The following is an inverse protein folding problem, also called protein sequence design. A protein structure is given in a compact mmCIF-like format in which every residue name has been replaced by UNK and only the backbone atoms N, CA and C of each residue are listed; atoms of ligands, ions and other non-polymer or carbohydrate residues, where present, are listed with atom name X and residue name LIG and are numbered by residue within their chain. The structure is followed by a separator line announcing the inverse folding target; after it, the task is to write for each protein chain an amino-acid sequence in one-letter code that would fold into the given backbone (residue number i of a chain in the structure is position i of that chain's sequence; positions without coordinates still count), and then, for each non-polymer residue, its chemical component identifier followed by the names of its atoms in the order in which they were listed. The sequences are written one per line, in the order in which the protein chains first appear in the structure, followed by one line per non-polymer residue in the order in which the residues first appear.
data_IF_593704594410
#
_entry.id   IF_593704594410
#
_cell.length_a   1.000
_cell.length_b   1.000
_cell.length_c   1.000
_cell.angle_alpha   90.00
_cell.angle_beta   90.00
_cell.angle_gamma   90.00
#
_symmetry.space_group_name_H-M   'P 1'
#
loop_
_entity.id
_entity.type
_entity.pdbx_description
1 polymer ?
#
# COMPACT_ATOMS: atom_id res chain seq x y z
N UNK A 1 -5.70 27.75 28.94
CA UNK A 1 -6.57 26.43 29.70
C UNK A 1 -6.88 27.25 30.86
N UNK A 2 -7.11 28.19 31.16
CA UNK A 2 -7.25 29.16 32.60
C UNK A 2 -8.30 29.71 32.73
N UNK A 3 -9.72 29.44 31.89
CA UNK A 3 -11.16 29.92 32.12
C UNK A 3 -11.67 28.83 32.73
N UNK A 4 -11.36 27.75 32.99
CA UNK A 4 -12.31 26.78 33.82
C UNK A 4 -12.15 26.41 34.80
N UNK A 5 -11.04 26.88 35.18
CA UNK A 5 -10.48 26.74 36.83
C UNK A 5 -11.29 27.78 37.83
N UNK A 6 -11.28 28.67 37.78
CA UNK A 6 -11.75 29.71 38.15
C UNK A 6 -13.62 29.96 38.85
N UNK A 7 -14.29 28.82 38.62
CA UNK A 7 -15.79 28.47 38.07
C UNK A 7 -15.80 27.90 39.66
N UNK A 8 -14.63 26.77 39.64
CA UNK A 8 -14.91 25.71 40.69
C UNK A 8 -14.53 25.97 42.44
N UNK A 9 -14.30 27.16 42.90
CA UNK A 9 -13.90 27.83 43.95
C UNK A 9 -14.77 28.23 45.02
N UNK A 10 -16.17 28.50 44.22
CA UNK A 10 -17.26 29.18 45.32
C UNK A 10 -18.49 28.30 45.96
N UNK A 11 -18.16 27.22 45.85
CA UNK A 11 -19.12 25.96 46.44
C UNK A 11 -18.87 26.11 48.07
N UNK A 12 -19.60 27.12 48.35
CA UNK A 12 -20.51 26.96 50.25
C UNK A 12 -20.12 25.87 51.08
N UNK A 13 -19.53 25.84 51.55
CA UNK A 13 -19.47 24.28 53.04
C UNK A 13 -21.09 24.61 53.42
N UNK A 14 -21.91 23.33 53.81
CA UNK A 14 -22.87 23.00 54.37
C UNK A 14 -22.77 22.75 55.88
N UNK A 15 -22.56 23.15 56.57
CA UNK A 15 -23.54 22.71 57.82
C UNK A 15 -22.90 21.33 58.47
N UNK A 16 -22.16 21.26 59.71
CA UNK A 16 -22.10 20.36 60.55
C UNK A 16 -23.05 19.65 61.60
N UNK A 17 -24.30 19.11 61.26
CA UNK A 17 -25.25 18.27 61.67
C UNK A 17 -26.47 18.08 61.03
N UNK A 18 -26.90 17.09 59.97
CA UNK A 18 -28.20 16.37 59.89
C UNK A 18 -27.53 14.70 59.69
N UNK A 19 -28.02 13.99 60.17
CA UNK A 19 -27.46 12.40 60.12
C UNK A 19 -28.84 12.06 58.47
N UNK A 20 -27.78 11.75 57.69
CA UNK A 20 -28.40 10.96 56.28
C UNK A 20 -27.17 9.68 56.94
N UNK A 21 -28.16 8.60 56.70
CA UNK A 21 -27.19 7.03 56.62
C UNK A 21 -26.82 7.26 54.74
N UNK A 22 -26.24 7.62 54.02
CA UNK A 22 -25.71 6.69 53.26
C UNK A 22 -25.06 5.55 53.45
N UNK A 23 -25.62 4.62 52.65
CA UNK A 23 -24.86 3.41 52.50
C UNK A 23 -23.49 2.87 51.24
N UNK A 24 -22.56 2.51 51.87
CA UNK A 24 -21.47 2.76 50.88
C UNK A 24 -21.37 1.83 49.58
N UNK A 25 -22.74 1.35 49.38
CA UNK A 25 -22.83 1.11 47.77
C UNK A 25 -22.66 2.17 46.47
N UNK A 26 -23.09 3.38 47.10
CA UNK A 26 -23.14 4.49 46.15
C UNK A 26 -21.66 5.28 45.59
N UNK A 27 -20.71 4.99 46.92
CA UNK A 27 -19.95 5.82 46.23
C UNK A 27 -18.87 4.46 45.09
N UNK A 28 -18.80 3.70 45.51
CA UNK A 28 -18.01 2.14 44.73
C UNK A 28 -18.72 2.79 43.08
N UNK A 29 -19.97 2.57 43.22
CA UNK A 29 -20.29 3.01 41.66
C UNK A 29 -20.48 4.19 41.10
N UNK A 30 -20.00 5.09 41.66
CA UNK A 30 -19.55 6.51 41.33
C UNK A 30 -18.35 6.40 40.88
N UNK A 31 -17.45 5.50 41.54
CA UNK A 31 -15.78 5.39 41.00
C UNK A 31 -15.33 4.38 39.98
N UNK A 32 -16.54 3.67 39.80
CA UNK A 32 -16.44 2.55 38.99
C UNK A 32 -16.90 3.22 37.27
N UNK A 33 -17.81 3.73 37.37
CA UNK A 33 -18.62 4.90 36.25
C UNK A 33 -17.71 5.84 35.84
N UNK A 34 -16.84 6.24 36.58
CA UNK A 34 -15.83 7.70 36.15
C UNK A 34 -14.71 6.95 35.04
N UNK A 35 -14.18 5.52 36.19
CA UNK A 35 -13.08 5.05 35.81
C UNK A 35 -13.26 4.35 34.46
N UNK A 36 -14.22 3.91 34.14
CA UNK A 36 -15.07 3.76 32.99
C UNK A 36 -15.03 4.32 31.61
N UNK A 37 -15.34 5.86 32.17
CA UNK A 37 -15.41 6.74 30.58
C UNK A 37 -14.25 7.13 30.72
N UNK A 38 -12.77 7.08 31.53
CA UNK A 38 -11.54 7.18 31.08
C UNK A 38 -11.23 6.35 30.31
N UNK A 39 -11.33 5.08 29.82
CA UNK A 39 -10.77 4.12 29.44
C UNK A 39 -11.42 4.06 27.81
N UNK A 40 -12.31 4.65 27.15
CA UNK A 40 -13.39 4.90 26.27
C UNK A 40 -12.37 5.80 25.19
N UNK A 41 -11.93 6.59 25.48
CA UNK A 41 -10.59 7.83 25.03
C UNK A 41 -9.66 7.39 24.39
N UNK A 42 -9.33 6.14 24.53
CA UNK A 42 -7.86 5.67 23.96
C UNK A 42 -7.50 4.55 23.08
N UNK A 43 -8.91 3.52 22.73
CA UNK A 43 -8.59 2.49 22.25
C UNK A 43 -8.90 2.35 21.14
N UNK A 44 -7.62 2.45 19.89
CA UNK A 44 -8.09 2.06 18.83
C UNK A 44 -8.36 0.43 18.65
N UNK A 45 -9.12 0.28 17.25
CA UNK A 45 -8.92 -1.22 16.88
C UNK A 45 -10.25 -2.15 17.72
N UNK A 46 -9.43 -2.61 18.67
CA UNK A 46 -9.99 -4.30 19.51
C UNK A 46 -10.98 -3.20 20.77
N UNK A 47 -11.17 -2.55 21.41
CA UNK A 47 -11.74 -1.22 22.67
C UNK A 47 -12.70 -1.55 22.34
N UNK A 48 -13.08 -1.03 20.97
CA UNK A 48 -14.39 -0.58 20.72
C UNK A 48 -15.27 -1.88 20.70
N UNK A 49 -14.89 -2.83 20.11
CA UNK A 49 -16.01 -4.14 19.99
C UNK A 49 -15.98 -4.59 21.54
N UNK A 50 -15.23 -4.46 22.66
CA UNK A 50 -15.30 -5.13 24.09
C UNK A 50 -16.24 -3.69 24.48
N UNK A 51 -16.24 -2.29 24.31
CA UNK A 51 -16.91 -1.19 24.69
C UNK A 51 -18.06 -1.29 24.37
N UNK A 52 -18.66 -1.64 23.27
CA UNK A 52 -20.27 -1.53 22.92
C UNK A 52 -20.81 -2.97 23.70
N UNK A 53 -20.01 -4.22 23.28
CA UNK A 53 -20.69 -5.34 24.79
C UNK A 53 -21.02 -5.27 25.87
N UNK A 54 -20.21 -4.52 26.43
CA UNK A 54 -19.41 -3.97 27.72
C UNK A 54 -21.09 -3.09 28.09
N UNK A 55 -21.56 -2.01 26.86
CA UNK A 55 -22.11 -1.30 27.30
C UNK A 55 -23.75 -2.02 27.14
N UNK A 56 -23.74 -2.33 26.01
CA UNK A 56 -25.50 -2.96 25.84
C UNK A 56 -25.39 -4.34 27.16
N UNK A 57 -24.62 -4.95 27.44
CA UNK A 57 -24.82 -6.01 28.75
C UNK A 57 -25.00 -4.64 30.11
N UNK A 58 -24.73 -3.76 30.15
CA UNK A 58 -24.95 -3.04 31.38
C UNK A 58 -26.42 -2.28 31.31
N UNK A 59 -26.64 -2.09 30.23
CA UNK A 59 -27.72 -1.59 29.81
C UNK A 59 -29.11 -2.11 29.98
N UNK A 60 -28.95 -3.55 29.43
CA UNK A 60 -29.77 -4.67 29.66
C UNK A 60 -29.91 -5.07 31.09
N UNK A 61 -28.85 -5.27 32.16
CA UNK A 61 -28.76 -5.40 33.37
C UNK A 61 -29.62 -4.36 34.55
N UNK A 62 -29.29 -2.51 33.76
CA UNK A 62 -30.29 -1.39 33.86
C UNK A 62 -31.73 -1.98 34.28
N UNK A 63 -31.89 -2.44 33.54
CA UNK A 63 -33.24 -2.46 32.88
C UNK A 63 -33.86 -3.58 33.74
N UNK A 64 -33.60 -4.45 33.48
CA UNK A 64 -34.05 -5.43 34.97
C UNK A 64 -33.79 -5.33 36.12
N UNK A 65 -33.08 -4.60 36.64
CA UNK A 65 -33.12 -4.05 38.36
C UNK A 65 -34.37 -3.70 38.08
N UNK A 66 -35.00 -2.22 37.74
CA UNK A 66 -36.21 -1.55 37.72
C UNK A 66 -37.13 -2.03 37.32
N UNK A 67 -37.03 -3.21 37.04
CA UNK A 67 -38.28 -3.99 36.69
C UNK A 67 -39.14 -5.21 37.87
N UNK A 68 -37.64 -5.32 38.40
CA UNK A 68 -37.76 -6.19 39.78
C UNK A 68 -38.40 -5.18 40.81
N UNK A 69 -37.98 -4.42 40.69
CA UNK A 69 -38.01 -3.82 41.85
C UNK A 69 -39.54 -3.22 42.78
N UNK A 70 -40.46 -2.89 41.31
CA UNK A 70 -41.80 -2.26 41.61
C UNK A 70 -42.63 -3.16 41.39
N UNK A 71 -42.17 -4.62 41.09
CA UNK A 71 -42.97 -5.59 40.82
C UNK A 71 -43.20 -7.14 41.84
N UNK A 72 -42.31 -6.45 43.19
CA UNK A 72 -42.27 -7.74 44.09
C UNK A 72 -43.72 -6.88 44.91
N UNK A 73 -44.86 -8.27 45.34
CA UNK A 73 -46.04 -8.00 46.24
C UNK A 73 -45.11 -8.16 47.35
N UNK A 74 -45.69 -6.78 48.65
CA UNK A 74 -45.08 -7.61 49.98
C UNK A 74 -45.09 -8.89 50.21
N UNK A 75 -44.17 -9.30 51.17
CA UNK A 75 -44.49 -10.84 51.33
C UNK A 75 -46.19 -11.00 52.27
N UNK A 76 -46.68 -11.62 51.16
CA UNK A 76 -48.29 -12.15 52.41
C UNK A 76 -47.88 -12.77 53.47
N UNK A 77 -48.16 -12.48 54.69
CA UNK A 77 -48.36 -12.68 56.25
C UNK A 77 -49.11 -14.20 55.61
N UNK A 78 -48.51 -15.23 55.65
CA UNK A 78 -49.24 -16.51 55.88
C UNK A 78 -49.83 -16.39 57.26
N UNK A 79 -50.84 -16.26 57.77
CA UNK A 79 -51.01 -16.79 58.99
C UNK A 79 -51.50 -18.36 59.15
N UNK A 80 -50.94 -19.37 59.57
CA UNK A 80 -50.88 -20.45 59.58
C UNK A 80 -51.76 -20.57 60.95
N UNK A 81 -52.75 -20.46 60.80
CA UNK A 81 -53.89 -21.31 61.65
C UNK A 81 -53.56 -23.51 60.98
N UNK A 82 -52.55 -23.53 62.33
CA UNK A 82 -52.60 -24.65 62.08
C UNK A 82 -53.84 -25.43 63.11
N UNK A 83 -54.23 -26.08 61.96
CA UNK A 83 -55.46 -27.04 62.06
C UNK A 83 -54.79 -28.99 61.80
N UNK A 84 -54.90 -29.98 62.38
CA UNK A 84 -54.08 -30.97 62.33
C UNK A 84 -54.97 -32.05 60.95
N UNK A 85 -54.25 -32.77 60.27
CA UNK A 85 -54.57 -33.99 59.76
C UNK A 85 -55.84 -34.29 59.05
N UNK A 86 -56.04 -34.18 58.17
CA UNK A 86 -56.34 -35.54 57.22
C UNK A 86 -55.89 -35.58 55.86
N UNK A 87 -55.35 -36.93 56.17
CA UNK A 87 -54.63 -37.48 55.23
C UNK A 87 -55.05 -38.27 54.33
N UNK A 88 -55.35 -38.24 52.67
CA UNK A 88 -55.73 -39.43 52.09
C UNK A 88 -55.86 -38.69 50.21
N UNK A 89 -55.24 -39.57 49.67
CA UNK A 89 -56.09 -40.15 48.16
C UNK A 89 -55.49 -38.84 47.12
N UNK A 90 -54.23 -38.93 46.54
CA UNK A 90 -53.63 -38.57 45.16
C UNK A 90 -54.43 -39.31 43.88
N UNK A 91 -54.82 -38.68 42.98
CA UNK A 91 -53.65 -38.18 41.82
C UNK A 91 -53.78 -36.46 40.86
N UNK A 92 -53.06 -36.66 39.87
CA UNK A 92 -53.14 -35.93 38.92
C UNK A 92 -52.56 -34.43 38.20
N UNK A 93 -51.41 -34.69 38.20
CA UNK A 93 -50.87 -33.97 36.94
C UNK A 93 -51.86 -32.15 36.81
N UNK A 94 -51.10 -31.65 37.31
CA UNK A 94 -51.74 -30.43 36.53
C UNK A 94 -50.27 -29.63 36.55
N UNK A 95 -49.53 -30.20 35.13
CA UNK A 95 -48.43 -30.00 34.52
C UNK A 95 -48.96 -29.19 33.08
N UNK A 96 -49.67 -27.60 33.09
CA UNK A 96 -50.30 -26.71 32.82
C UNK A 96 -50.02 -25.59 33.62
N UNK A 97 -49.19 -24.94 33.56
CA UNK A 97 -48.57 -23.32 34.44
C UNK A 97 -49.05 -22.78 32.88
N UNK A 98 -50.43 -22.70 32.54
CA UNK A 98 -50.77 -21.61 31.62
C UNK A 98 -50.69 -20.23 32.60
N UNK A 99 -50.12 -19.26 32.07
CA UNK A 99 -50.29 -18.07 32.53
C UNK A 99 -52.04 -17.40 33.07
N UNK A 100 -52.20 -17.93 33.86
CA UNK A 100 -53.50 -17.54 34.50
C UNK A 100 -53.81 -15.73 34.78
N UNK A 101 -52.63 -15.19 34.66
CA UNK A 101 -53.03 -13.87 35.05
C UNK A 101 -52.88 -13.15 33.24
N UNK A 102 -53.64 -12.59 33.05
CA UNK A 102 -53.54 -11.81 31.55
C UNK A 102 -52.44 -10.22 32.09
N UNK A 103 -51.93 -10.66 32.75
CA UNK A 103 -50.76 -9.42 33.14
C UNK A 103 -49.36 -10.09 33.34
N UNK A 104 -48.84 -11.43 32.80
CA UNK A 104 -47.56 -11.86 32.36
C UNK A 104 -47.69 -11.83 30.99
N UNK A 105 -49.07 -12.30 30.10
CA UNK A 105 -48.64 -12.15 28.43
C UNK A 105 -48.47 -10.99 28.36
N UNK A 106 -49.13 -10.12 28.85
CA UNK A 106 -48.82 -8.23 28.52
C UNK A 106 -47.42 -8.18 28.96
N UNK A 107 -46.88 -8.54 29.71
CA UNK A 107 -45.27 -8.42 30.27
C UNK A 107 -44.00 -8.69 29.20
N UNK A 108 -44.31 -9.87 28.91
CA UNK A 108 -43.80 -11.10 28.12
C UNK A 108 -43.56 -10.45 26.71
N UNK A 109 -44.82 -9.68 26.42
CA UNK A 109 -44.88 -8.83 24.78
C UNK A 109 -44.85 -7.61 24.99
N UNK A 110 -44.18 -6.49 25.68
CA UNK A 110 -44.03 -5.53 25.73
C UNK A 110 -41.91 -5.43 26.09
N UNK A 111 -41.62 -6.91 26.71
CA UNK A 111 -40.34 -6.99 26.91
C UNK A 111 -39.70 -7.10 25.75
N UNK A 112 -40.72 -8.69 24.64
CA UNK A 112 -40.09 -8.92 23.43
C UNK A 112 -40.15 -7.81 22.68
N UNK A 113 -40.85 -6.77 22.54
CA UNK A 113 -40.98 -5.63 21.14
C UNK A 113 -40.15 -4.40 22.15
N UNK A 114 -39.54 -4.39 22.74
CA UNK A 114 -38.68 -3.64 23.46
C UNK A 114 -37.30 -4.10 23.04
N UNK A 115 -36.99 -5.61 23.24
CA UNK A 115 -35.43 -6.38 22.59
C UNK A 115 -35.39 -6.19 21.38
N UNK A 116 -36.72 -6.42 20.53
CA UNK A 116 -36.54 -6.22 18.87
C UNK A 116 -36.44 -5.28 18.57
N UNK A 117 -36.64 -4.31 18.91
CA UNK A 117 -36.50 -2.53 18.66
C UNK A 117 -35.02 -1.88 19.19
N UNK A 118 -34.41 -2.75 20.51
CA UNK A 118 -33.25 -2.65 20.58
C UNK A 118 -32.48 -3.17 19.18
N UNK A 119 -32.35 -4.54 19.63
CA UNK A 119 -31.83 -4.97 18.43
C UNK A 119 -31.36 -4.45 16.78
N UNK A 120 -32.97 -4.12 16.71
CA UNK A 120 -32.90 -3.38 15.40
C UNK A 120 -32.18 -2.54 15.15
N UNK A 121 -32.03 -1.43 16.27
CA UNK A 121 -31.42 -0.13 16.19
C UNK A 121 -30.32 -0.53 16.38
N UNK A 122 -29.44 -1.37 17.05
CA UNK A 122 -28.11 -1.85 17.29
C UNK A 122 -27.57 -2.51 15.90
N UNK A 123 -28.45 -2.81 15.35
CA UNK A 123 -27.67 -3.20 13.96
C UNK A 123 -28.02 -2.47 12.60
N UNK A 124 -29.06 -1.58 12.72
CA UNK A 124 -28.54 -0.37 11.75
C UNK A 124 -27.55 0.50 11.86
N UNK A 125 -27.58 1.03 13.22
CA UNK A 125 -26.25 1.50 14.12
C UNK A 125 -25.00 1.15 13.70
N UNK A 126 -24.73 -0.71 13.62
CA UNK A 126 -23.86 -0.98 13.61
C UNK A 126 -23.61 -1.45 12.25
N UNK A 127 -24.58 -1.46 11.43
CA UNK A 127 -24.24 -1.55 9.83
C UNK A 127 -23.84 -0.39 9.13
N UNK A 128 -24.44 0.81 9.58
CA UNK A 128 -24.28 2.32 9.49
C UNK A 128 -22.97 2.92 9.36
N UNK A 129 -22.42 2.28 10.79
CA UNK A 129 -20.95 2.47 11.30
C UNK A 129 -20.13 1.81 10.37
N UNK A 130 -20.36 0.36 10.36
CA UNK A 130 -19.20 -0.47 9.25
C UNK A 130 -19.71 0.23 8.21
N UNK A 131 -20.23 0.48 7.33
CA UNK A 131 -19.96 0.45 5.56
C UNK A 131 -19.25 1.98 6.07
N UNK A 132 -19.92 2.80 6.53
CA UNK A 132 -19.10 4.65 6.54
C UNK A 132 -17.51 4.13 7.16
N UNK A 133 -16.94 3.64 7.74
CA UNK A 133 -15.45 3.29 8.16
C UNK A 133 -14.97 2.43 7.14
N UNK A 134 -15.56 1.27 6.56
CA UNK A 134 -15.31 0.85 4.73
C UNK A 134 -14.94 1.38 4.45
N UNK A 135 -15.99 2.66 4.06
CA UNK A 135 -15.75 3.73 2.85
C UNK A 135 -14.59 4.57 3.29
N UNK A 136 -14.21 4.77 4.70
CA UNK A 136 -12.77 5.83 4.56
C UNK A 136 -11.69 4.33 4.77
N UNK A 137 -11.51 3.41 4.36
CA UNK A 137 -10.76 3.02 4.72
C UNK A 137 -10.14 2.24 3.46
N UNK A 138 -10.94 2.26 2.66
CA UNK A 138 -10.80 1.73 1.25
C UNK A 138 -10.78 3.07 -0.29
N UNK A 139 -11.03 4.40 0.15
CA UNK A 139 -10.83 5.16 -0.24
C UNK A 139 -9.59 4.78 -1.09
N UNK A 140 -8.40 5.03 -0.32
CA UNK A 140 -7.01 4.84 -0.84
C UNK A 140 -6.54 3.69 -1.81
N UNK A 141 -7.30 2.76 -1.79
CA UNK A 141 -6.95 1.57 -2.35
C UNK A 141 -7.91 2.07 -3.90
N UNK A 142 -9.16 2.87 -3.96
CA UNK A 142 -9.37 3.03 -5.33
C UNK A 142 -8.87 4.51 -5.97
N UNK A 143 -8.21 5.28 -5.43
CA UNK A 143 -7.56 6.28 -5.47
C UNK A 143 -6.09 5.30 -6.67
N UNK A 144 -5.49 4.72 -5.53
CA UNK A 144 -4.56 3.50 -6.77
C UNK A 144 -4.66 2.89 -7.42
N UNK A 145 -6.34 2.62 -7.56
CA UNK A 145 -6.56 1.97 -8.89
C UNK A 145 -7.14 2.39 -10.14
N UNK A 146 -7.50 3.80 -9.67
CA UNK A 146 -7.64 5.12 -10.62
C UNK A 146 -6.45 5.26 -11.32
N UNK A 147 -5.78 5.80 -10.18
CA UNK A 147 -3.66 6.44 -10.54
C UNK A 147 -3.69 4.97 -11.90
N UNK A 148 -3.57 4.22 -11.45
CA UNK A 148 -3.06 2.56 -11.99
C UNK A 148 -3.85 2.57 -13.42
N UNK A 149 -5.19 3.07 -14.00
CA UNK A 149 -5.74 2.99 -14.96
C UNK A 149 -5.35 4.43 -16.09
N UNK A 150 -4.91 5.35 -15.32
CA UNK A 150 -4.29 6.80 -15.89
C UNK A 150 -3.22 6.76 -16.03
N UNK A 151 -2.46 5.66 -15.89
CA UNK A 151 -0.84 5.57 -16.16
C UNK A 151 -0.41 5.93 -17.47
N UNK A 152 -0.15 6.67 -18.00
CA UNK A 152 0.85 6.77 -19.03
C UNK A 152 2.14 7.36 -19.09
N UNK A 153 3.02 7.56 -20.23
CA UNK A 153 4.22 7.69 -20.93
C UNK A 153 4.21 9.17 -20.17
N UNK A 154 3.05 10.21 -20.15
CA UNK A 154 2.78 11.66 -19.91
C UNK A 154 2.74 11.68 -18.72
N UNK A 155 2.57 11.07 -17.76
CA UNK A 155 1.83 11.22 -16.36
C UNK A 155 2.82 10.40 -15.48
N UNK A 156 2.95 9.85 -15.42
CA UNK A 156 4.62 9.27 -14.33
C UNK A 156 5.02 10.27 -13.07
N UNK A 157 5.03 11.63 -13.32
CA UNK A 157 5.28 12.35 -12.53
C UNK A 157 4.37 12.56 -11.57
N UNK A 158 2.75 11.94 -11.10
CA UNK A 158 2.11 11.85 -10.25
C UNK A 158 2.22 10.94 -9.54
N UNK A 159 2.42 11.92 -8.07
CA UNK A 159 2.56 10.49 -6.98
C UNK A 159 0.90 10.70 -5.89
N UNK A 160 0.75 9.23 -5.52
CA UNK A 160 -0.45 9.34 -4.64
C UNK A 160 -0.17 9.72 -3.01
N UNK A 161 1.10 9.91 -2.86
CA UNK A 161 1.29 11.30 -1.63
C UNK A 161 0.39 10.72 -0.51
N UNK A 162 0.27 9.18 -0.23
CA UNK A 162 -0.35 9.49 1.01
C UNK A 162 -0.05 9.64 2.01
N UNK A 163 -0.77 10.97 2.88
CA UNK A 163 -1.08 11.26 3.70
C UNK A 163 -1.77 10.34 4.89
N UNK A 164 -1.16 9.78 6.48
CA UNK A 164 -1.80 9.52 7.50
C UNK A 164 -0.93 8.49 8.40
N UNK A 165 -1.44 7.58 9.01
CA UNK A 165 -0.48 6.51 9.95
C UNK A 165 0.49 5.76 9.27
N UNK A 166 1.90 5.10 9.39
CA UNK A 166 2.39 4.02 9.52
C UNK A 166 1.60 2.57 9.27
N UNK A 167 0.50 2.47 8.33
CA UNK A 167 -0.47 0.85 8.19
C UNK A 167 0.20 0.74 6.57
N UNK A 168 -1.07 -0.57 6.44
CA UNK A 168 -0.44 -1.29 5.21
C UNK A 168 -0.94 -0.73 4.06
N UNK A 169 -2.14 0.30 4.08
CA UNK A 169 -2.55 1.31 3.49
C UNK A 169 -1.23 2.36 2.78
N UNK A 170 -1.26 2.69 3.63
CA UNK A 170 0.02 4.04 3.58
C UNK A 170 1.62 2.91 2.91
N UNK A 171 1.83 2.39 3.19
CA UNK A 171 2.69 1.10 2.73
C UNK A 171 2.79 0.75 1.13
N UNK A 172 1.61 0.66 0.94
CA UNK A 172 1.31 0.27 -0.41
C UNK A 172 1.17 1.54 -1.33
N UNK A 173 0.90 2.37 -0.88
CA UNK A 173 1.07 3.70 -1.62
C UNK A 173 2.57 3.86 -1.65
N UNK A 174 3.01 4.04 -1.10
CA UNK A 174 4.68 4.30 -1.06
C UNK A 174 5.54 3.08 -1.88
N UNK A 175 5.15 1.98 -1.78
CA UNK A 175 5.80 0.89 -2.80
C UNK A 175 4.93 1.21 -4.07
N UNK A 176 3.90 2.18 -4.81
CA UNK A 176 3.56 2.21 -5.78
C UNK A 176 3.96 3.78 -6.27
N UNK A 177 3.94 4.90 -5.30
CA UNK A 177 4.98 5.42 -5.80
C UNK A 177 6.55 5.13 -6.09
N UNK A 178 7.50 4.22 -5.17
CA UNK A 178 8.27 3.87 -6.13
C UNK A 178 8.55 3.41 -7.12
N UNK A 179 7.36 2.41 -7.84
CA UNK A 179 6.92 1.92 -8.84
C UNK A 179 7.38 3.01 -9.92
N UNK A 180 6.39 3.81 -9.71
CA UNK A 180 6.27 5.10 -10.80
C UNK A 180 7.37 5.52 -11.41
N UNK A 181 8.31 6.07 -9.87
CA UNK A 181 9.90 6.87 -10.02
C UNK A 181 10.64 6.06 -10.75
N UNK A 182 10.52 4.64 -10.46
CA UNK A 182 11.74 3.81 -11.05
C UNK A 182 11.44 3.97 -12.75
N UNK A 183 10.13 3.94 -13.25
CA UNK A 183 9.62 3.28 -14.33
C UNK A 183 9.97 4.77 -14.99
N UNK A 184 9.77 6.10 -14.35
CA UNK A 184 9.97 7.76 -15.22
C UNK A 184 11.19 7.47 -15.56
N UNK A 185 12.17 7.25 -14.65
CA UNK A 185 13.35 6.73 -14.73
C UNK A 185 13.72 6.37 -15.80
N UNK A 186 13.27 5.16 -15.79
CA UNK A 186 13.61 4.33 -17.36
C UNK A 186 13.37 5.28 -18.25
N UNK A 187 12.02 5.55 -18.71
CA UNK A 187 11.41 6.76 -19.43
C UNK A 187 12.35 7.27 -20.04
N UNK A 188 12.58 8.12 -19.10
CA UNK A 188 13.52 9.33 -19.33
C UNK A 188 14.77 9.10 -19.86
N UNK A 189 15.45 8.27 -19.33
CA UNK A 189 16.40 7.41 -20.12
C UNK A 189 16.34 7.44 -21.35
N UNK A 190 15.50 6.52 -21.97
CA UNK A 190 15.16 5.80 -22.97
C UNK A 190 14.89 7.12 -24.39
N UNK A 191 13.97 8.11 -23.62
CA UNK A 191 13.82 9.21 -24.25
C UNK A 191 15.19 10.44 -24.73
N UNK A 192 16.16 10.29 -23.54
CA UNK A 192 17.52 10.64 -23.53
C UNK A 192 18.24 9.94 -25.16
N UNK A 193 18.35 8.97 -24.52
CA UNK A 193 19.02 7.97 -25.76
C UNK A 193 18.53 8.12 -27.08
N UNK A 194 17.14 7.75 -27.17
CA UNK A 194 16.47 8.40 -28.58
C UNK A 194 16.83 9.43 -29.67
N UNK A 195 16.92 10.57 -28.61
CA UNK A 195 17.39 12.09 -28.78
C UNK A 195 18.80 11.98 -29.26
N UNK A 196 19.58 11.51 -28.41
CA UNK A 196 20.96 11.43 -28.89
C UNK A 196 21.08 10.40 -30.27
N UNK A 197 20.94 9.36 -30.19
CA UNK A 197 20.98 8.80 -31.39
C UNK A 197 20.31 9.62 -32.61
N UNK A 198 19.03 9.77 -32.36
CA UNK A 198 18.17 11.17 -33.76
C UNK A 198 19.60 11.85 -34.10
N UNK A 199 20.27 12.95 -33.21
CA UNK A 199 21.00 13.75 -33.71
C UNK A 199 22.51 13.42 -34.01
N UNK A 200 22.89 12.35 -33.66
CA UNK A 200 24.16 10.93 -33.86
C UNK A 200 23.96 10.87 -35.45
N UNK A 201 22.55 10.79 -35.61
CA UNK A 201 22.28 10.18 -36.75
C UNK A 201 21.97 10.90 -37.86
N UNK A 202 21.38 12.32 -37.96
CA UNK A 202 21.16 13.84 -38.60
C UNK A 202 22.09 13.87 -39.01
N UNK A 203 23.35 14.48 -38.45
CA UNK A 203 24.70 14.86 -39.04
C UNK A 203 25.50 14.37 -40.06
N UNK A 204 25.52 13.03 -39.91
CA UNK A 204 26.34 12.02 -41.14
C UNK A 204 25.55 12.61 -42.21
N UNK A 205 23.84 12.04 -42.48
CA UNK A 205 23.39 11.72 -43.19
C UNK A 205 22.46 13.12 -43.83
N UNK A 206 23.02 14.66 -42.78
CA UNK A 206 22.90 15.91 -43.40
C UNK A 206 24.72 16.14 -44.55
N UNK A 207 25.71 15.56 -43.96
CA UNK A 207 26.87 15.54 -44.44
C UNK A 207 26.96 14.72 -45.70
N UNK A 208 26.22 13.61 -45.66
CA UNK A 208 26.01 12.80 -46.99
C UNK A 208 25.03 13.28 -48.40
N UNK A 209 24.38 13.83 -47.89
CA UNK A 209 23.00 14.56 -48.72
C UNK A 209 24.03 16.02 -48.97
N UNK A 210 24.33 16.59 -48.20
CA UNK A 210 25.05 18.17 -49.02
C UNK A 210 26.12 17.54 -50.02
N UNK A 211 27.15 16.58 -49.58
CA UNK A 211 28.46 16.10 -50.26
C UNK A 211 27.78 15.54 -51.95
N UNK A 212 26.27 15.12 -51.93
CA UNK A 212 25.96 14.32 -53.09
C UNK A 212 25.51 15.76 -53.94
N UNK A 213 24.73 16.84 -53.09
CA UNK A 213 24.47 18.12 -53.63
C UNK A 213 25.44 18.96 -54.27
N UNK A 214 26.80 19.23 -53.94
CA UNK A 214 27.25 19.78 -54.26
C UNK A 214 28.12 18.93 -55.83
N UNK A 215 28.59 17.45 -55.69
CA UNK A 215 29.09 16.75 -56.97
C UNK A 215 27.92 16.82 -58.25
N UNK A 216 26.52 16.76 -57.68
CA UNK A 216 25.77 16.74 -58.72
C UNK A 216 25.16 18.32 -59.03
N UNK A 217 25.27 19.51 -58.57
CA UNK A 217 25.24 20.80 -58.84
C UNK A 217 26.39 21.25 -59.86
N UNK A 218 27.81 20.37 -59.66
CA UNK A 218 28.92 20.90 -60.39
C UNK A 218 29.15 20.46 -61.86
N UNK A 219 28.69 21.30 -63.16
CA UNK A 219 28.77 20.70 -64.49
C UNK A 219 29.79 20.12 -64.86
N UNK A 220 31.13 21.00 -64.03
CA UNK A 220 32.40 20.80 -64.54
C UNK A 220 33.50 19.69 -63.56
N UNK A 221 32.42 19.41 -62.50
CA UNK A 221 33.25 18.26 -61.74
C UNK A 221 34.28 16.91 -63.18
N UNK A 222 35.55 16.84 -62.22
CA UNK A 222 36.02 16.02 -62.83
C UNK A 222 36.02 14.63 -61.89
N UNK A 223 36.16 13.23 -63.07
CA UNK A 223 36.43 11.87 -62.50
C UNK A 223 36.99 11.60 -61.21
N UNK A 224 37.95 12.66 -60.87
CA UNK A 224 38.61 12.83 -60.03
C UNK A 224 38.00 13.41 -58.03
N UNK A 225 37.26 14.36 -58.46
CA UNK A 225 36.31 14.85 -57.84
C UNK A 225 35.22 13.67 -57.65
N UNK A 226 34.69 13.18 -58.55
CA UNK A 226 33.96 11.95 -58.08
C UNK A 226 34.47 10.69 -57.18
N UNK A 227 35.22 10.34 -57.42
CA UNK A 227 36.31 9.43 -56.59
C UNK A 227 36.52 9.79 -55.13
N UNK A 228 36.66 11.03 -55.30
CA UNK A 228 36.60 11.87 -53.86
C UNK A 228 35.71 11.61 -52.77
N UNK A 229 34.68 12.08 -53.72
CA UNK A 229 33.36 12.15 -53.12
C UNK A 229 32.71 10.60 -52.59
N UNK A 230 32.94 9.67 -53.41
CA UNK A 230 32.88 7.85 -53.16
C UNK A 230 33.72 8.02 -51.80
N UNK A 231 35.07 8.14 -52.26
CA UNK A 231 35.40 8.00 -50.74
C UNK A 231 35.52 8.34 -49.33
N UNK A 232 34.32 9.87 -49.15
CA UNK A 232 34.10 10.33 -48.37
C UNK A 232 33.11 10.16 -48.31
N UNK A 233 31.88 9.63 -48.63
CA UNK A 233 31.03 8.83 -48.44
C UNK A 233 30.55 7.47 -47.79
N UNK A 234 32.25 6.12 -48.81
CA UNK A 234 32.50 5.47 -47.93
C UNK A 234 32.39 5.49 -46.28
N UNK A 235 33.36 6.48 -45.79
CA UNK A 235 33.82 7.01 -44.57
C UNK A 235 32.61 7.52 -43.60
N UNK A 236 31.68 7.73 -44.06
CA UNK A 236 30.70 8.23 -43.13
C UNK A 236 29.09 7.16 -43.26
N UNK A 237 29.47 6.49 -44.67
CA UNK A 237 28.65 4.58 -43.81
C UNK A 237 29.53 4.17 -43.33
N UNK A 238 30.51 3.82 -43.20
CA UNK A 238 31.27 3.44 -41.99
C UNK A 238 31.04 3.38 -40.65
N UNK A 239 30.97 5.01 -40.68
CA UNK A 239 30.44 5.82 -39.32
C UNK A 239 29.26 5.46 -38.59
N UNK A 240 28.10 5.72 -39.87
CA UNK A 240 26.42 5.11 -39.73
C UNK A 240 26.57 3.95 -39.31
N UNK A 241 27.60 2.48 -39.84
CA UNK A 241 27.61 1.06 -40.05
C UNK A 241 28.05 0.84 -37.82
N UNK A 242 29.13 1.20 -37.62
CA UNK A 242 29.57 1.57 -36.40
C UNK A 242 28.95 2.32 -35.19
N UNK A 243 28.06 3.74 -35.71
CA UNK A 243 26.99 3.62 -34.93
C UNK A 243 25.59 3.22 -34.43
N UNK A 244 25.44 1.69 -35.68
CA UNK A 244 24.52 1.04 -35.52
C UNK A 244 24.62 0.29 -34.98
N UNK A 245 26.15 -0.48 -35.07
CA UNK A 245 26.64 -1.62 -34.15
C UNK A 245 26.48 -1.04 -32.50
N UNK A 246 26.60 -0.03 -32.23
CA UNK A 246 26.72 0.30 -30.70
C UNK A 246 25.51 0.65 -30.43
N UNK A 247 24.69 0.95 -30.94
CA UNK A 247 23.36 1.15 -30.44
C UNK A 247 22.83 -0.47 -30.06
N UNK A 248 23.13 -1.12 -31.06
CA UNK A 248 22.06 -2.38 -31.05
C UNK A 248 22.77 -3.00 -29.83
N UNK A 249 24.15 -3.32 -29.37
CA UNK A 249 24.57 -3.90 -28.14
C UNK A 249 24.62 -2.97 -27.02
N UNK A 250 24.35 -1.68 -27.10
CA UNK A 250 23.42 -0.28 -26.16
C UNK A 250 22.36 -1.81 -25.64
N UNK A 251 21.38 -1.41 -26.77
CA UNK A 251 19.74 -2.05 -26.77
C UNK A 251 19.74 -3.60 -26.24
N UNK A 252 20.68 -4.53 -26.00
CA UNK A 252 21.14 -6.05 -26.10
C UNK A 252 21.56 -5.59 -24.69
N UNK A 253 22.28 -4.58 -24.19
CA UNK A 253 22.68 -4.90 -22.68
C UNK A 253 22.07 -4.62 -21.84
N UNK A 254 20.58 -3.93 -21.69
CA UNK A 254 19.79 -3.55 -20.73
C UNK A 254 18.83 -4.80 -20.09
N UNK A 255 19.19 -6.09 -21.12
CA UNK A 255 18.84 -6.94 -20.30
C UNK A 255 20.15 -7.83 -19.19
N UNK A 256 19.70 -8.57 -18.36
CA UNK A 256 20.57 -8.69 -17.26
C UNK A 256 21.27 -9.61 -18.24
N UNK A 257 22.57 -9.45 -18.53
CA UNK A 257 23.13 -10.58 -19.13
C UNK A 257 23.55 -11.57 -18.87
N UNK A 258 23.32 -12.96 -19.46
CA UNK A 258 23.21 -13.61 -19.20
C UNK A 258 25.01 -14.21 -18.61
N UNK A 259 25.43 -14.34 -17.37
CA UNK A 259 26.63 -14.48 -17.15
C UNK A 259 27.21 -16.12 -16.90
N UNK A 260 28.26 -16.32 -18.51
CA UNK A 260 28.78 -17.57 -17.92
C UNK A 260 30.42 -17.88 -17.54
N UNK A 261 30.53 -18.85 -17.78
CA UNK A 261 32.29 -18.96 -17.79
C UNK A 261 32.65 -18.93 -19.07
N UNK A 262 33.64 -17.86 -19.74
CA UNK A 262 34.40 -17.52 -20.76
C UNK A 262 35.95 -17.59 -20.59
N UNK A 263 35.86 -18.64 -21.30
CA UNK A 263 37.26 -18.68 -21.71
C UNK A 263 38.14 -17.37 -22.31
N UNK A 264 38.64 -16.49 -21.66
CA UNK A 264 39.67 -15.15 -22.17
C UNK A 264 40.34 -15.14 -23.35
N UNK A 265 40.97 -16.32 -23.30
CA UNK A 265 41.98 -16.75 -24.94
C UNK A 265 41.58 -16.67 -26.05
N UNK A 266 40.33 -17.38 -26.82
CA UNK A 266 39.79 -17.76 -27.37
C UNK A 266 38.94 -15.97 -28.01
N UNK A 267 38.62 -15.44 -27.24
CA UNK A 267 37.90 -13.89 -26.82
C UNK A 267 39.29 -12.56 -27.78
N UNK A 268 40.42 -13.38 -27.20
CA UNK A 268 41.48 -12.20 -26.90
C UNK A 268 42.45 -12.35 -28.55
N UNK A 269 42.44 -13.94 -28.82
CA UNK A 269 42.82 -14.14 -30.15
C UNK A 269 41.96 -13.65 -31.62
N UNK A 270 40.21 -13.64 -30.93
CA UNK A 270 39.27 -13.02 -32.29
C UNK A 270 39.57 -11.09 -31.94
N UNK A 271 39.40 -10.70 -31.26
CA UNK A 271 39.94 -9.31 -31.36
C UNK A 271 41.22 -9.38 -31.68
N UNK A 272 42.45 -9.76 -31.49
CA UNK A 272 43.34 -9.31 -32.45
C UNK A 272 43.65 -9.97 -34.08
N UNK A 273 42.93 -10.90 -34.37
CA UNK A 273 42.29 -10.82 -35.60
C UNK A 273 41.80 -10.16 -36.40
N UNK A 274 40.63 -9.49 -36.13
CA UNK A 274 39.76 -8.20 -36.10
C UNK A 274 40.84 -7.15 -35.72
N UNK A 275 41.64 -6.77 -35.29
CA UNK A 275 42.84 -5.77 -35.11
C UNK A 275 43.85 -5.98 -35.92
N UNK A 276 44.38 -6.91 -36.47
CA UNK A 276 44.98 -7.00 -37.53
C UNK A 276 45.34 -5.85 -38.21
N UNK A 277 44.30 -6.14 -39.34
CA UNK A 277 44.49 -5.46 -40.42
C UNK A 277 44.51 -3.92 -40.14
N UNK A 278 43.79 -3.41 -39.39
CA UNK A 278 44.29 -1.92 -38.24
C UNK A 278 45.78 -1.83 -37.83
N UNK A 279 45.97 -2.75 -37.02
CA UNK A 279 47.42 -2.61 -36.85
C UNK A 279 48.70 -2.43 -37.65
N UNK A 280 48.56 -3.86 -39.08
CA UNK A 280 48.94 -3.47 -40.21
C UNK A 280 49.48 -2.09 -40.80
N UNK A 281 47.84 -1.41 -40.99
CA UNK A 281 47.95 -0.18 -41.78
C UNK A 281 49.09 0.95 -40.84
N UNK A 282 48.96 0.72 -39.52
CA UNK A 282 49.84 1.97 -38.34
C UNK A 282 50.89 1.19 -37.97
N UNK A 283 51.41 0.40 -38.58
CA UNK A 283 52.75 -0.43 -38.80
C UNK A 283 53.01 -1.00 -37.08
N UNK A 284 51.58 -1.16 -36.22
CA UNK A 284 52.02 -1.69 -34.83
C UNK A 284 52.05 -3.44 -35.20
N UNK A 285 53.07 -3.96 -34.36
CA UNK A 285 52.97 -5.13 -33.90
C UNK A 285 52.22 -5.72 -32.69
N UNK A 286 51.25 -6.08 -32.87
CA UNK A 286 50.36 -6.79 -31.75
C UNK A 286 50.78 -8.33 -31.32
N UNK A 287 51.35 -8.71 -30.15
CA UNK A 287 51.67 -9.97 -29.68
C UNK A 287 50.82 -10.18 -28.19
N UNK A 288 49.72 -11.67 -28.21
CA UNK A 288 49.98 -11.81 -26.93
C UNK A 288 50.43 -12.01 -26.13
N UNK A 289 50.96 -12.19 -25.35
CA UNK A 289 52.42 -12.57 -24.48
C UNK A 289 51.09 -13.39 -23.13
N UNK A 290 51.72 -14.84 -23.33
CA UNK A 290 51.39 -15.65 -21.85
C UNK A 290 49.98 -15.92 -22.84
N UNK A 291 49.88 -17.43 -22.92
CA UNK A 291 48.13 -18.08 -22.84
C UNK A 291 48.01 -18.72 -22.00
N UNK A 292 47.60 -18.21 -20.91
CA UNK A 292 47.46 -18.52 -19.89
C UNK A 292 45.88 -18.77 -19.66
N UNK A 293 44.81 -19.96 -19.82
CA UNK A 293 43.66 -20.23 -19.45
C UNK A 293 42.86 -19.63 -18.25
N UNK A 294 42.72 -18.27 -18.48
CA UNK A 294 41.59 -17.54 -17.53
C UNK A 294 40.29 -17.71 -17.65
N UNK A 295 39.57 -18.38 -17.25
CA UNK A 295 38.16 -18.22 -17.24
C UNK A 295 37.38 -17.08 -16.22
N UNK A 296 36.99 -16.42 -16.97
CA UNK A 296 36.30 -14.53 -16.12
C UNK A 296 34.89 -15.02 -16.32
N UNK A 297 33.99 -15.04 -15.34
CA UNK A 297 32.49 -15.02 -15.42
C UNK A 297 32.31 -13.78 -15.65
N UNK A 298 31.29 -13.57 -16.92
CA UNK A 298 30.88 -12.44 -17.71
C UNK A 298 30.10 -12.71 -18.61
N UNK A 299 30.22 -11.83 -19.37
CA UNK A 299 29.26 -12.01 -21.44
C UNK A 299 30.96 -11.64 -22.41
N UNK A 300 30.84 -12.68 -23.03
CA UNK A 300 31.94 -12.65 -23.77
C UNK A 300 31.91 -11.62 -25.23
N UNK A 301 30.80 -11.69 -25.82
CA UNK A 301 30.90 -10.16 -26.32
C UNK A 301 31.05 -8.95 -25.77
N UNK A 302 30.51 -8.94 -24.79
CA UNK A 302 30.64 -7.48 -23.51
C UNK A 302 32.18 -7.49 -23.85
N UNK A 303 32.88 -8.58 -23.10
CA UNK A 303 34.35 -9.03 -22.95
C UNK A 303 34.90 -8.08 -24.18
N UNK A 304 35.09 -8.86 -25.39
CA UNK A 304 35.12 -8.44 -26.46
C UNK A 304 35.58 -7.25 -27.30
N UNK A 305 34.67 -6.24 -27.03
CA UNK A 305 34.36 -5.08 -27.06
C UNK A 305 34.57 -4.38 -26.25
N UNK A 306 34.66 -4.96 -24.71
CA UNK A 306 35.84 -3.80 -24.12
C UNK A 306 37.18 -3.96 -24.40
N UNK A 307 38.04 -5.19 -24.81
CA UNK A 307 39.17 -5.29 -25.14
C UNK A 307 39.74 -4.58 -26.40
N UNK A 308 38.32 -4.30 -27.09
CA UNK A 308 38.35 -3.54 -28.61
C UNK A 308 38.62 -1.84 -28.67
N UNK A 309 37.58 -1.38 -27.69
CA UNK A 309 37.75 0.00 -27.91
C UNK A 309 38.36 0.79 -26.42
N UNK A 310 38.75 -0.32 -25.24
CA UNK A 310 39.44 0.20 -24.55
C UNK A 310 41.09 1.04 -24.51
N UNK A 311 41.86 1.00 -25.25
CA UNK A 311 42.88 1.65 -25.90
C UNK A 311 43.17 1.83 -27.20
N UNK A 312 42.99 3.10 -27.61
CA UNK A 312 43.82 3.84 -28.87
C UNK A 312 43.22 5.12 -28.48
N UNK A 313 43.48 5.97 -27.48
CA UNK A 313 43.87 7.10 -27.45
C UNK A 313 44.99 7.64 -27.04
#
# INVERSE_FOLDING_TARGET
MDIVWAQLKTWRKPDENAPIATSPVMEEAASATAAAAGALVRCTGAGFKLGLLLFINSAAFSSFHRIIRDKIPPPVAIQHRTQPACFSVIPFVCLSARPSNPLELALIFELRNISLVGLGLVAVLGGAGAYWFAGIALRPVRRVSTAARQISANTLDTRLALEGPKDEIKKLADTFDAMLERLGRTFEQQNRFVADVAHELRTPLASLRTNLEVVTADKDATLDDHRAMVATQERALTRLERLIADLLILATSEQPPVRSEVALAPVLEEVLCDLKQQADTRQVKLRLIDRAEVMVHGNGQLLARAFRHRHWH
#
